data_IF_567840336892
#
_entry.id   IF_567840336892
#
_cell.length_a   1.000
_cell.length_b   1.000
_cell.length_c   1.000
_cell.angle_alpha   90.00
_cell.angle_beta   90.00
_cell.angle_gamma   90.00
#
_symmetry.space_group_name_H-M   'P 1'
#
loop_
_entity.id
_entity.type
_entity.pdbx_description
1 polymer ?
#
# COMPACT_ATOMS: atom_id res chain seq x y z
N UNK A 1 -5.26 -7.75 -16.56
CA UNK A 1 -5.87 -7.74 -15.12
C UNK A 1 -7.06 -6.88 -15.39
N UNK A 2 -8.43 -6.71 -14.85
CA UNK A 2 -9.27 -6.05 -15.41
C UNK A 2 -9.63 -5.06 -13.98
N UNK A 3 -8.64 -3.99 -14.42
CA UNK A 3 -8.63 -3.42 -12.78
C UNK A 3 -10.12 -2.59 -12.94
N UNK A 4 -10.89 -2.85 -11.79
CA UNK A 4 -12.21 -2.03 -11.69
C UNK A 4 -11.99 -0.91 -10.43
N UNK A 5 -11.53 -0.60 -9.57
CA UNK A 5 -11.17 0.42 -8.57
C UNK A 5 -11.10 1.46 -9.30
N UNK A 6 -12.10 2.38 -9.40
CA UNK A 6 -11.07 3.87 -9.70
C UNK A 6 -10.46 4.53 -8.81
N UNK A 7 -9.19 4.70 -8.48
CA UNK A 7 -8.38 5.35 -8.18
C UNK A 7 -7.76 7.07 -8.36
N UNK A 8 -7.74 7.78 -7.04
CA UNK A 8 -7.60 8.93 -7.21
C UNK A 8 -5.96 9.20 -7.26
N UNK A 9 -5.58 9.56 -8.45
CA UNK A 9 -4.09 9.57 -8.22
C UNK A 9 -3.62 11.06 -8.57
N UNK A 10 -2.50 11.44 -7.51
CA UNK A 10 -1.94 12.85 -7.40
C UNK A 10 -0.48 12.45 -7.44
N UNK A 11 0.52 13.03 -8.63
CA UNK A 11 1.44 12.99 -8.89
C UNK A 11 2.09 13.55 -8.13
N UNK A 12 3.22 13.49 -7.63
CA UNK A 12 4.74 14.08 -6.97
C UNK A 12 5.14 15.11 -7.51
N UNK A 13 4.98 16.57 -7.37
CA UNK A 13 5.84 17.62 -8.46
C UNK A 13 7.37 17.23 -8.70
N UNK A 14 7.89 16.26 -8.06
CA UNK A 14 9.73 16.20 -8.42
C UNK A 14 9.73 14.30 -8.09
N UNK A 15 10.83 13.52 -9.19
CA UNK A 15 10.84 12.09 -8.68
C UNK A 15 12.18 12.29 -8.01
N UNK A 16 12.70 11.31 -6.83
CA UNK A 16 13.63 11.53 -6.18
C UNK A 16 14.32 10.20 -7.07
N UNK A 17 13.78 9.32 -7.77
CA UNK A 17 14.31 8.23 -8.36
C UNK A 17 15.66 8.51 -8.90
N UNK A 18 16.20 9.53 -9.04
CA UNK A 18 17.24 9.99 -9.95
C UNK A 18 18.82 10.23 -8.62
N UNK A 19 17.93 10.53 -7.46
CA UNK A 19 19.10 10.49 -6.08
C UNK A 19 18.91 9.02 -5.72
N UNK A 20 18.62 8.42 -5.73
CA UNK A 20 18.97 6.76 -5.59
C UNK A 20 19.81 6.29 -5.55
N UNK A 21 21.35 5.83 -5.21
CA UNK A 21 22.18 4.83 -5.28
C UNK A 21 21.69 3.69 -5.13
N UNK A 22 21.80 3.23 -6.62
CA UNK A 22 21.33 1.13 -6.45
C UNK A 22 22.25 0.69 -6.11
N UNK A 23 23.57 1.02 -5.95
CA UNK A 23 24.43 -0.03 -5.42
C UNK A 23 24.79 -0.09 -3.57
N UNK A 24 24.41 0.94 -3.43
CA UNK A 24 23.97 0.78 -1.73
C UNK A 24 22.53 0.73 -1.29
N UNK A 25 21.30 0.64 -1.13
CA UNK A 25 20.36 -0.10 -1.43
C UNK A 25 19.59 -0.12 0.15
N UNK A 26 20.26 0.19 1.29
CA UNK A 26 19.41 -0.08 2.63
C UNK A 26 18.03 -0.35 2.89
N UNK A 27 17.36 -2.15 3.57
CA UNK A 27 16.59 -2.66 3.35
C UNK A 27 15.14 -1.79 3.88
N UNK A 28 14.87 -0.81 3.79
CA UNK A 28 13.30 0.14 4.59
C UNK A 28 13.55 1.46 5.24
N UNK A 29 15.31 1.83 4.52
CA UNK A 29 14.87 3.24 4.76
C UNK A 29 14.44 4.33 3.22
N UNK A 30 15.21 3.54 2.03
CA UNK A 30 14.68 4.45 0.72
C UNK A 30 13.54 3.76 0.40
N UNK A 31 12.40 5.52 0.19
CA UNK A 31 11.25 5.21 -0.52
C UNK A 31 10.56 5.88 -1.62
N UNK A 32 9.90 5.49 -2.27
CA UNK A 32 9.01 5.91 -2.98
C UNK A 32 8.39 7.21 -3.07
N UNK A 33 8.32 7.80 -4.07
CA UNK A 33 7.67 9.03 -4.52
C UNK A 33 6.05 9.49 -3.88
N UNK A 34 5.26 7.83 -3.65
CA UNK A 34 4.04 8.05 -4.01
C UNK A 34 3.71 7.01 -2.68
N UNK A 35 2.57 6.63 -2.08
CA UNK A 35 1.86 5.62 -1.42
C UNK A 35 0.26 5.93 -1.29
N UNK A 36 -0.23 4.25 -1.16
CA UNK A 36 -1.57 4.40 -1.56
C UNK A 36 -2.22 4.46 -0.53
N UNK A 37 -3.82 5.15 -0.13
CA UNK A 37 -4.37 5.22 0.96
C UNK A 37 -5.83 5.28 0.78
N UNK A 38 -6.05 4.19 1.85
CA UNK A 38 -7.84 4.52 1.44
C UNK A 38 -8.51 4.58 3.24
N UNK A 39 -9.50 5.12 2.87
CA UNK A 39 -10.09 5.32 4.53
C UNK A 39 -11.28 4.44 4.54
N UNK A 40 -11.73 3.26 5.98
CA UNK A 40 -12.67 3.13 6.40
C UNK A 40 -13.57 3.90 6.91
N UNK A 41 -14.41 3.87 7.10
CA UNK A 41 -15.54 5.00 7.85
C UNK A 41 -16.51 4.34 8.14
N UNK A 42 -18.15 5.39 9.02
CA UNK A 42 -19.10 4.81 8.67
C UNK A 42 -19.33 3.01 8.31
N UNK A 43 -18.70 2.08 8.10
CA UNK A 43 -18.92 1.32 7.92
C UNK A 43 -18.76 0.41 5.96
N UNK A 44 -18.16 1.23 5.69
CA UNK A 44 -17.74 1.28 4.10
C UNK A 44 -16.02 1.56 4.26
N UNK A 45 -15.94 1.50 3.33
CA UNK A 45 -14.43 2.04 2.70
C UNK A 45 -14.79 2.87 1.52
N UNK A 46 -13.99 4.07 1.49
CA UNK A 46 -14.15 5.62 0.89
C UNK A 46 -13.27 5.58 -0.26
N UNK A 47 -13.02 6.20 -1.36
CA UNK A 47 -12.41 6.26 -2.53
C UNK A 47 -10.84 6.10 -2.01
N UNK A 48 -10.10 5.02 -2.99
CA UNK A 48 -9.08 5.19 -2.72
C UNK A 48 -8.28 6.23 -3.35
N UNK A 49 -6.88 6.38 -3.10
CA UNK A 49 -6.22 7.41 -3.68
C UNK A 49 -4.59 7.61 -3.46
N UNK A 50 -3.93 7.05 -4.62
CA UNK A 50 -2.50 7.86 -4.60
C UNK A 50 -1.64 8.53 -4.41
N UNK A 51 -1.26 9.36 -3.69
CA UNK A 51 -0.94 10.30 -3.20
C UNK A 51 0.82 10.63 -3.28
N UNK A 52 1.13 11.76 -3.24
CA UNK A 52 2.77 12.04 -2.75
C UNK A 52 2.88 11.59 -1.53
N UNK A 53 4.21 11.29 -0.90
CA UNK A 53 4.69 10.60 0.28
C UNK A 53 4.24 11.84 1.64
N UNK A 54 3.91 11.73 2.09
CA UNK A 54 3.68 12.51 3.34
C UNK A 54 3.85 11.74 4.99
N UNK A 55 3.46 12.59 5.83
CA UNK A 55 3.43 12.14 7.15
C UNK A 55 2.29 11.83 7.20
N UNK A 56 1.87 10.82 7.80
CA UNK A 56 0.85 10.82 8.89
C UNK A 56 -0.01 11.60 9.60
N UNK A 57 -1.46 12.12 9.80
CA UNK A 57 -1.84 12.48 10.52
C UNK A 57 -2.73 11.85 11.48
N UNK A 58 -2.64 12.07 12.99
CA UNK A 58 -3.32 10.68 14.04
C UNK A 58 -3.80 11.30 14.72
N UNK A 59 -4.69 11.02 15.17
CA UNK A 59 -5.06 11.60 16.90
C UNK A 59 -4.76 10.70 17.68
N UNK A 60 -3.97 11.50 18.79
CA UNK A 60 -2.88 10.47 19.52
C UNK A 60 -3.48 9.84 20.34
N UNK A 61 -4.91 9.52 20.20
CA UNK A 61 -5.91 8.36 20.71
C UNK A 61 -6.21 6.82 19.62
N UNK A 62 -5.42 7.02 18.69
CA UNK A 62 -5.40 5.98 17.76
C UNK A 62 -5.51 5.01 18.35
N UNK A 63 -5.92 3.86 17.68
CA UNK A 63 -5.91 2.38 18.56
C UNK A 63 -4.84 1.51 18.33
N UNK A 64 -4.09 2.18 17.15
CA UNK A 64 -2.57 1.74 16.59
C UNK A 64 -1.58 2.18 17.34
N UNK A 65 -1.68 3.22 18.11
CA UNK A 65 -0.72 3.96 19.02
C UNK A 65 -1.36 2.90 20.64
N UNK A 66 -2.38 2.69 21.01
CA UNK A 66 -2.35 2.41 22.06
C UNK A 66 -2.61 0.75 22.57
N UNK A 67 -3.25 0.39 21.64
CA UNK A 67 -3.59 -1.07 21.92
C UNK A 67 -2.90 -2.06 20.70
N UNK A 68 -2.21 -1.43 19.54
CA UNK A 68 -1.01 -2.28 18.69
C UNK A 68 -2.48 -2.50 17.53
N UNK A 69 -3.47 -2.04 17.41
CA UNK A 69 -4.65 -2.57 16.59
C UNK A 69 -4.11 -1.93 14.92
N UNK A 70 -2.93 -2.89 14.58
CA UNK A 70 -2.49 -2.78 13.39
C UNK A 70 -2.09 -4.17 12.74
N UNK A 71 -1.67 -4.23 11.31
CA UNK A 71 -1.28 -5.20 10.53
C UNK A 71 -0.69 -5.04 9.01
N UNK A 72 0.29 -5.58 9.09
CA UNK A 72 1.16 -4.99 7.47
C UNK A 72 1.05 -6.39 6.46
N UNK A 73 1.66 -6.70 5.78
CA UNK A 73 2.10 -7.47 4.34
C UNK A 73 3.69 -7.22 3.51
N UNK A 74 4.28 -7.95 3.17
CA UNK A 74 5.55 -8.05 2.71
C UNK A 74 5.50 -9.13 1.82
N UNK A 75 5.91 -8.23 -0.05
CA UNK A 75 5.63 -8.74 -0.82
C UNK A 75 6.72 -7.38 -1.97
N UNK A 76 7.71 -8.12 -2.53
CA UNK A 76 8.06 -7.80 -4.30
C UNK A 76 7.57 -7.81 -5.01
N UNK A 77 8.00 -6.74 -5.88
CA UNK A 77 8.06 -6.38 -7.21
C UNK A 77 9.81 -6.41 -8.04
N UNK A 78 8.80 -7.32 -8.86
CA UNK A 78 10.43 -7.43 -9.64
C UNK A 78 10.04 -6.80 -11.36
N UNK A 79 11.31 -6.77 -11.33
CA UNK A 79 12.15 -5.76 -13.38
C UNK A 79 12.15 -7.27 -13.84
N UNK A 80 12.15 -7.96 -15.28
CA UNK A 80 11.83 -8.73 -15.83
C UNK A 80 12.86 -8.58 -16.72
N UNK A 81 13.35 -8.98 -17.24
CA UNK A 81 14.43 -9.51 -18.49
C UNK A 81 13.50 -8.24 -19.69
N UNK A 82 12.12 -8.65 -19.93
CA UNK A 82 11.20 -7.80 -20.74
C UNK A 82 10.51 -6.94 -20.79
N UNK A 83 11.30 -6.18 -19.38
CA UNK A 83 10.98 -4.71 -18.69
C UNK A 83 9.73 -4.91 -18.15
N UNK A 84 8.77 -5.71 -18.30
CA UNK A 84 7.84 -6.18 -17.19
C UNK A 84 7.98 -5.80 -15.78
N UNK A 85 6.83 -5.44 -14.98
CA UNK A 85 6.95 -5.86 -13.55
C UNK A 85 6.05 -6.73 -13.06
N UNK A 86 6.78 -7.85 -12.27
CA UNK A 86 5.70 -9.41 -11.76
C UNK A 86 5.87 -8.78 -10.40
N UNK A 87 4.54 -9.38 -10.14
CA UNK A 87 4.77 -9.50 -8.11
C UNK A 87 4.27 -11.05 -8.14
N UNK A 88 4.83 -11.27 -7.20
CA UNK A 88 4.76 -12.79 -7.17
C UNK A 88 3.72 -13.11 -5.88
N UNK A 89 2.98 -13.79 -6.51
CA UNK A 89 1.38 -14.54 -5.82
C UNK A 89 0.78 -13.20 -4.70
N UNK A 90 0.63 -11.99 -5.11
CA UNK A 90 0.07 -11.10 -4.44
C UNK A 90 -1.53 -11.31 -4.03
N UNK A 91 -2.17 -12.20 -4.60
CA UNK A 91 -3.56 -13.08 -3.78
C UNK A 91 -3.28 -13.49 -2.99
N UNK A 92 -2.17 -14.09 -2.33
CA UNK A 92 -1.66 -15.05 -1.29
C UNK A 92 -1.47 -14.17 -0.30
N UNK A 93 -0.89 -12.68 0.31
CA UNK A 93 -0.59 -11.76 0.79
C UNK A 93 -1.75 -10.72 1.00
N UNK A 94 -3.04 -11.12 0.12
CA UNK A 94 -3.95 -10.69 0.17
C UNK A 94 -4.84 -11.29 1.29
N UNK A 95 -5.33 -12.48 0.87
CA UNK A 95 -5.77 -13.75 1.58
C UNK A 95 -5.28 -13.75 3.42
N UNK A 96 -3.80 -13.65 3.11
CA UNK A 96 -3.26 -13.43 4.84
C UNK A 96 -3.54 -11.78 5.01
N UNK A 97 -3.66 -11.08 4.64
CA UNK A 97 -4.09 -9.40 4.97
C UNK A 97 -5.21 -10.02 5.61
N UNK A 98 -6.11 -10.63 4.79
CA UNK A 98 -7.88 -10.65 5.17
C UNK A 98 -7.85 -11.21 6.51
N UNK A 99 -7.12 -12.23 6.53
CA UNK A 99 -7.47 -13.39 7.65
C UNK A 99 -6.67 -12.50 9.16
N UNK A 100 -5.23 -11.46 8.70
CA UNK A 100 -5.03 -10.48 10.07
C UNK A 100 -5.70 -9.71 10.17
N UNK A 101 -6.63 -9.26 9.38
CA UNK A 101 -7.54 -8.32 10.13
C UNK A 101 -8.83 -8.56 10.73
N UNK A 102 -9.00 -9.65 10.20
CA UNK A 102 -10.38 -10.48 11.17
C UNK A 102 -9.91 -10.64 12.51
N UNK A 103 -8.39 -11.02 12.59
CA UNK A 103 -7.58 -11.32 14.14
C UNK A 103 -8.21 -10.54 14.52
N UNK A 104 -7.09 -9.50 13.93
CA UNK A 104 -7.50 -8.12 14.77
C UNK A 104 -8.92 -7.16 14.89
N UNK A 105 -10.19 -7.80 14.72
CA UNK A 105 -11.58 -7.11 14.39
C UNK A 105 -11.51 -5.55 13.84
N UNK A 106 -10.61 -5.76 12.62
CA UNK A 106 -10.54 -4.80 12.14
C UNK A 106 -11.54 -5.32 10.51
N UNK A 107 -12.01 -4.30 9.63
CA UNK A 107 -12.81 -4.44 8.53
C UNK A 107 -11.51 -4.83 7.57
N UNK A 108 -11.93 -5.78 6.62
CA UNK A 108 -11.19 -6.70 5.54
C UNK A 108 -11.38 -5.69 4.21
N UNK A 109 -9.90 -5.55 3.53
CA UNK A 109 -9.95 -4.48 2.54
C UNK A 109 -10.17 -5.35 1.18
N UNK A 110 -10.90 -5.34 0.34
CA UNK A 110 -11.62 -5.60 -0.47
C UNK A 110 -10.18 -5.87 -1.53
N UNK A 111 -10.42 -7.21 -2.18
CA UNK A 111 -9.10 -7.52 -3.01
C UNK A 111 -8.85 -6.60 -3.92
N UNK A 112 -10.17 -5.72 -5.06
CA UNK A 112 -9.70 -4.93 -5.86
C UNK A 112 -8.57 -3.36 -5.14
N UNK A 113 -9.01 -3.15 -4.17
CA UNK A 113 -8.10 -2.33 -3.64
C UNK A 113 -6.62 -2.41 -3.02
N UNK A 114 -6.70 -3.99 -2.40
CA UNK A 114 -5.10 -4.63 -2.75
C UNK A 114 -4.68 -4.60 -4.08
N UNK A 115 -5.00 -5.07 -4.91
CA UNK A 115 -4.49 -5.17 -6.25
C UNK A 115 -4.34 -4.31 -6.52
N UNK A 116 -5.56 -3.50 -6.94
CA UNK A 116 -5.16 -2.58 -7.68
C UNK A 116 -4.40 -1.22 -7.65
N UNK A 117 -4.43 -1.29 -6.11
CA UNK A 117 -2.88 -0.49 -5.30
C UNK A 117 -1.97 -0.82 -5.61
N UNK A 118 -1.55 -2.03 -5.98
CA UNK A 118 -0.14 -2.67 -6.45
C UNK A 118 0.15 -2.33 -8.03
N UNK A 119 -0.90 -2.08 -8.56
CA UNK A 119 -0.80 -2.22 -9.70
C UNK A 119 -0.58 -0.76 -10.92
N UNK A 120 -1.38 0.17 -9.82
CA UNK A 120 -1.46 1.60 -10.46
C UNK A 120 -0.74 2.59 -10.57
#
# INVERSE_FOLDING_TARGET
MQTSLTIDIQKAPTSRAPEIDWNDLPFGVVHTDHFFMARYRNGHWEQARILPFQNLSLSPFALCLHYGQTIFEGLKAFRMDDGKISIFRPEKNHERFVRSAERMCMPAVPEEYFLDGLYR
#
